data_IF_435812202971
#
_entry.id   IF_435812202971
#
_cell.length_a   1.000
_cell.length_b   1.000
_cell.length_c   1.000
_cell.angle_alpha   90.00
_cell.angle_beta   90.00
_cell.angle_gamma   90.00
#
_symmetry.space_group_name_H-M   'P 1'
#
loop_
_entity.id
_entity.type
_entity.pdbx_description
1 polymer ?
#
# COMPACT_ATOMS: atom_id res chain seq x y z
N UNK A 1 24.42 6.34 -17.02
CA UNK A 1 22.97 6.98 -16.50
C UNK A 1 21.94 7.29 -17.13
N UNK A 2 22.00 8.05 -18.81
CA UNK A 2 20.55 8.20 -19.77
C UNK A 2 20.17 6.62 -19.76
N UNK A 3 21.12 5.88 -20.47
CA UNK A 3 20.57 4.35 -20.90
C UNK A 3 20.01 3.60 -19.62
N UNK A 4 20.74 3.75 -18.52
CA UNK A 4 20.04 3.23 -17.39
C UNK A 4 18.34 3.62 -16.90
N UNK A 5 18.69 4.97 -17.00
CA UNK A 5 17.09 5.60 -16.74
C UNK A 5 16.24 5.15 -17.82
N UNK A 6 16.50 4.88 -19.33
CA UNK A 6 15.75 4.51 -20.49
C UNK A 6 15.69 3.28 -19.88
N UNK A 7 16.48 1.98 -19.23
CA UNK A 7 15.58 0.46 -19.51
C UNK A 7 15.08 0.56 -18.15
N UNK A 8 15.16 1.27 -17.05
CA UNK A 8 14.27 1.11 -15.65
C UNK A 8 13.37 1.55 -16.06
N UNK A 9 12.81 2.68 -17.31
CA UNK A 9 11.58 3.27 -17.79
C UNK A 9 10.67 1.96 -18.40
N UNK A 10 11.89 1.50 -19.18
CA UNK A 10 11.22 0.22 -20.18
C UNK A 10 10.52 -1.12 -18.91
N UNK A 11 11.41 -0.77 -17.92
CA UNK A 11 11.28 -2.54 -17.14
C UNK A 11 9.92 -2.22 -16.35
N UNK A 12 9.76 -0.68 -16.08
CA UNK A 12 8.67 0.16 -15.33
C UNK A 12 7.07 -0.16 -16.56
N UNK A 13 7.53 -0.12 -17.77
CA UNK A 13 5.73 -0.01 -18.58
C UNK A 13 5.52 -1.71 -19.03
N UNK A 14 6.78 -2.70 -18.88
CA UNK A 14 6.53 -4.21 -19.00
C UNK A 14 5.84 -4.28 -17.62
N UNK A 15 6.34 -3.99 -16.67
CA UNK A 15 5.24 -3.94 -14.94
C UNK A 15 4.41 -3.83 -14.96
N UNK A 16 3.93 -2.76 -15.26
CA UNK A 16 2.67 -1.33 -15.44
C UNK A 16 1.90 -3.00 -15.95
N UNK A 17 2.43 -3.15 -17.32
CA UNK A 17 1.50 -3.87 -18.31
C UNK A 17 1.00 -5.19 -18.13
N UNK A 18 1.94 -5.95 -17.41
CA UNK A 18 1.51 -6.90 -16.66
C UNK A 18 0.40 -6.86 -15.31
N UNK A 19 0.67 -6.18 -14.27
CA UNK A 19 0.00 -5.50 -13.85
C UNK A 19 -1.38 -5.01 -14.13
N UNK A 20 -1.56 -4.54 -15.07
CA UNK A 20 -3.06 -3.93 -15.49
C UNK A 20 -3.69 -5.36 -16.07
N UNK A 21 -2.98 -6.16 -17.03
CA UNK A 21 -3.69 -7.75 -17.61
C UNK A 21 -4.13 -8.51 -16.70
N UNK A 22 -3.60 -8.77 -15.07
CA UNK A 22 -4.15 -9.70 -14.66
C UNK A 22 -5.62 -8.94 -14.40
N UNK A 23 -5.95 -8.10 -13.48
CA UNK A 23 -7.13 -7.90 -13.05
C UNK A 23 -7.79 -7.51 -14.08
N UNK A 24 -7.74 -7.32 -15.55
CA UNK A 24 -8.19 -7.22 -16.63
C UNK A 24 -9.04 -8.65 -17.20
N UNK A 25 -8.03 -9.44 -17.12
CA UNK A 25 -8.36 -10.92 -17.36
C UNK A 25 -9.58 -11.46 -16.40
N UNK A 26 -9.14 -10.82 -14.93
CA UNK A 26 -10.62 -11.60 -14.10
C UNK A 26 -11.53 -10.92 -14.19
N UNK A 27 -11.54 -9.54 -14.70
CA UNK A 27 -12.91 -8.91 -15.17
C UNK A 27 -13.58 -9.61 -16.10
N UNK A 28 -12.41 -9.96 -17.23
CA UNK A 28 -12.88 -10.24 -18.23
C UNK A 28 -14.35 -11.94 -18.26
N UNK A 29 -12.80 -13.00 -17.60
CA UNK A 29 -13.85 -13.84 -17.32
C UNK A 29 -14.72 -13.83 -16.23
N UNK A 30 -14.62 -12.84 -15.17
CA UNK A 30 -15.99 -13.04 -14.44
C UNK A 30 -17.27 -12.31 -15.35
N UNK A 31 -17.07 -11.61 -16.39
CA UNK A 31 -18.40 -11.22 -17.03
C UNK A 31 -18.66 -11.96 -17.96
N UNK A 32 -17.56 -12.80 -18.37
CA UNK A 32 -17.95 -14.28 -19.02
C UNK A 32 -19.07 -15.68 -18.37
N UNK A 33 -18.16 -15.34 -17.29
CA UNK A 33 -18.92 -16.55 -16.22
C UNK A 33 -20.96 -16.11 -15.97
N UNK A 34 -20.90 -15.26 -15.46
CA UNK A 34 -21.83 -14.13 -15.48
C UNK A 34 -23.05 -14.61 -17.26
N UNK A 35 -22.29 -13.96 -17.61
CA UNK A 35 -23.06 -13.88 -19.62
C UNK A 35 -23.53 -15.57 -20.08
N UNK A 36 -22.53 -16.68 -19.39
CA UNK A 36 -22.80 -17.45 -20.05
C UNK A 36 -23.65 -18.96 -18.88
N UNK A 37 -24.13 -18.61 -17.76
CA UNK A 37 -24.77 -18.60 -16.85
C UNK A 37 -25.64 -18.24 -16.14
N UNK A 38 -27.09 -18.70 -16.64
CA UNK A 38 -28.44 -17.60 -15.84
C UNK A 38 -28.35 -17.75 -14.27
N UNK A 39 -28.00 -19.33 -14.24
CA UNK A 39 -28.02 -19.83 -12.65
C UNK A 39 -27.22 -19.66 -11.48
N UNK A 40 -25.89 -19.23 -11.90
CA UNK A 40 -24.92 -19.00 -11.01
C UNK A 40 -25.38 -17.42 -10.51
N UNK A 41 -24.12 -18.04 -9.01
CA UNK A 41 -24.42 -17.27 -7.81
C UNK A 41 -23.09 -15.59 -8.10
N UNK A 42 -24.34 -14.53 -8.60
CA UNK A 42 -23.86 -13.47 -9.22
C UNK A 42 -23.41 -12.76 -8.61
N UNK A 43 -23.05 -12.59 -7.10
CA UNK A 43 -22.43 -12.22 -6.23
C UNK A 43 -20.93 -12.76 -6.00
N UNK A 44 -20.27 -13.67 -6.28
CA UNK A 44 -19.83 -13.85 -6.61
C UNK A 44 -18.13 -13.79 -7.38
N UNK A 45 -19.18 -13.49 -8.92
CA UNK A 45 -18.35 -12.93 -10.06
C UNK A 45 -18.17 -11.07 -9.82
N UNK A 46 -19.27 -10.62 -8.75
CA UNK A 46 -19.41 -8.65 -9.10
C UNK A 46 -18.69 -8.84 -8.21
N UNK A 47 -18.12 -9.62 -7.01
CA UNK A 47 -16.99 -9.25 -6.32
C UNK A 47 -15.79 -9.35 -6.75
N UNK A 48 -15.23 -10.09 -7.64
CA UNK A 48 -14.28 -10.37 -8.37
C UNK A 48 -14.09 -9.16 -9.51
N UNK A 49 -15.27 -8.34 -10.28
CA UNK A 49 -15.30 -7.65 -10.76
C UNK A 49 -14.61 -6.42 -10.34
N UNK A 50 -15.67 -5.95 -8.95
CA UNK A 50 -15.20 -4.79 -7.64
C UNK A 50 -13.90 -4.60 -7.46
N UNK A 51 -13.79 -5.73 -7.42
CA UNK A 51 -12.03 -5.91 -6.15
C UNK A 51 -11.14 -5.78 -7.68
N UNK A 52 -11.33 -5.85 -9.01
CA UNK A 52 -9.97 -5.99 -9.53
C UNK A 52 -10.32 -4.60 -10.31
N UNK A 53 -11.65 -3.88 -10.48
CA UNK A 53 -11.93 -2.32 -10.85
C UNK A 53 -10.88 -1.61 -9.72
N UNK A 54 -11.25 -1.63 -8.36
CA UNK A 54 -10.92 -0.99 -7.54
C UNK A 54 -9.02 -1.11 -7.69
N UNK A 55 -8.14 -2.24 -7.94
CA UNK A 55 -7.44 -2.43 -8.28
C UNK A 55 -6.42 -1.32 -9.21
N UNK A 56 -7.48 -1.60 -10.21
CA UNK A 56 -7.14 -0.92 -12.23
C UNK A 56 -6.90 0.82 -11.22
N UNK A 57 -8.31 0.99 -11.02
CA UNK A 57 -8.51 2.69 -10.37
C UNK A 57 -7.34 2.81 -10.27
N UNK A 58 -6.85 2.24 -8.37
CA UNK A 58 -6.05 3.25 -7.98
C UNK A 58 -4.71 2.96 -8.64
N UNK A 59 -3.99 1.83 -9.58
CA UNK A 59 -2.89 1.81 -10.46
C UNK A 59 -2.84 3.26 -11.02
N UNK A 60 -3.81 3.48 -11.79
CA UNK A 60 -4.20 4.57 -12.35
C UNK A 60 -3.69 5.76 -11.63
N UNK A 61 -4.46 6.16 -10.76
CA UNK A 61 -4.23 7.22 -9.59
C UNK A 61 -3.02 7.28 -9.16
N UNK A 62 -2.47 6.40 -9.24
CA UNK A 62 -0.65 6.43 -8.64
C UNK A 62 0.27 7.22 -9.31
N UNK A 63 -0.13 6.29 -10.68
CA UNK A 63 0.59 6.55 -11.81
C UNK A 63 0.27 7.94 -12.35
N UNK A 64 -0.64 8.65 -12.25
CA UNK A 64 -1.53 10.31 -12.34
C UNK A 64 -0.46 11.08 -10.91
N UNK A 65 -0.81 10.56 -10.43
CA UNK A 65 -0.06 11.23 -9.12
C UNK A 65 1.82 11.57 -9.02
N UNK A 66 2.12 10.29 -9.00
CA UNK A 66 3.56 10.26 -9.49
C UNK A 66 3.82 11.37 -10.85
N UNK A 67 2.82 11.18 -11.83
CA UNK A 67 3.20 12.25 -13.04
C UNK A 67 3.41 13.41 -12.39
N UNK A 68 2.19 13.88 -12.15
CA UNK A 68 1.94 15.14 -11.27
C UNK A 68 3.46 15.71 -10.40
N UNK A 69 3.57 14.76 -9.65
CA UNK A 69 4.79 14.84 -8.30
C UNK A 69 6.23 15.24 -9.87
N UNK A 70 6.16 14.73 -10.59
CA UNK A 70 7.50 14.56 -11.50
C UNK A 70 7.45 15.31 -12.09
N UNK A 71 6.66 16.48 -12.82
CA UNK A 71 6.42 17.47 -13.74
C UNK A 71 6.91 18.69 -12.79
N UNK A 72 6.54 18.47 -11.45
CA UNK A 72 6.41 19.49 -10.19
C UNK A 72 5.44 20.88 -10.40
N UNK A 73 3.97 19.90 -11.15
CA UNK A 73 2.86 20.40 -11.33
C UNK A 73 1.99 20.42 -9.67
N UNK A 74 2.17 19.87 -8.80
CA UNK A 74 1.81 19.28 -7.85
C UNK A 74 1.69 20.32 -6.62
N UNK A 75 0.56 21.02 -6.91
CA UNK A 75 0.75 22.14 -5.48
C UNK A 75 -0.34 21.47 -4.40
N UNK A 76 0.01 22.05 -3.39
CA UNK A 76 -0.44 21.69 -2.01
C UNK A 76 -1.42 22.29 -1.81
N UNK A 77 -2.87 21.93 -1.41
CA UNK A 77 -4.14 22.75 -0.87
C UNK A 77 -4.41 22.21 0.49
N UNK A 78 -3.95 23.13 1.30
CA UNK A 78 -3.61 22.33 2.89
C UNK A 78 -4.60 23.12 3.57
N UNK A 79 -5.07 22.46 4.38
CA UNK A 79 -6.18 22.77 5.37
C UNK A 79 -5.91 22.69 6.80
N UNK A 80 -6.11 23.63 7.29
CA UNK A 80 -6.23 23.14 9.10
C UNK A 80 -7.12 21.79 9.74
N UNK A 81 -5.99 20.96 10.39
CA UNK A 81 -6.71 19.65 9.86
C UNK A 81 -5.63 19.03 11.28
N UNK A 82 -6.82 18.95 12.65
CA UNK A 82 -6.11 17.84 13.72
C UNK A 82 -5.54 16.60 13.25
N UNK A 83 -4.50 16.28 13.51
CA UNK A 83 -3.39 14.89 13.08
C UNK A 83 -3.97 13.62 14.09
N UNK A 84 -4.05 13.84 15.32
CA UNK A 84 -4.14 13.18 15.97
C UNK A 84 -6.13 12.24 15.53
N UNK A 85 -6.86 13.40 15.22
CA UNK A 85 -8.15 12.84 14.99
C UNK A 85 -8.21 12.44 13.39
N UNK A 86 -7.14 12.67 12.18
CA UNK A 86 -7.05 12.17 11.19
C UNK A 86 -6.34 10.97 10.89
N UNK A 87 -5.33 10.52 11.96
CA UNK A 87 -4.73 9.39 12.17
C UNK A 87 -5.87 8.11 13.12
N UNK A 88 -6.31 8.91 13.36
CA UNK A 88 -7.65 8.21 14.30
C UNK A 88 -8.69 7.66 13.31
N UNK A 89 -8.79 7.98 12.26
CA UNK A 89 -10.21 7.82 11.49
C UNK A 89 -9.44 6.75 10.11
N UNK A 90 -8.09 6.90 10.10
CA UNK A 90 -7.29 6.02 9.14
C UNK A 90 -7.36 4.75 10.07
N UNK A 91 -6.68 4.81 10.78
CA UNK A 91 -6.51 3.64 11.96
C UNK A 91 -7.47 2.39 11.94
N UNK A 92 -8.83 3.29 12.46
CA UNK A 92 -10.27 2.41 12.31
C UNK A 92 -10.45 1.40 11.18
N UNK A 93 -10.32 2.40 9.60
CA UNK A 93 -10.49 1.76 9.11
C UNK A 93 -9.70 0.78 8.38
N UNK A 94 -8.23 0.43 8.79
CA UNK A 94 -6.93 -0.39 8.65
C UNK A 94 -7.06 -1.49 9.84
N UNK A 95 -7.67 -1.04 11.06
CA UNK A 95 -7.91 -2.11 11.86
C UNK A 95 -8.78 -3.53 11.46
N UNK A 96 -9.97 -2.66 10.26
CA UNK A 96 -10.44 -4.05 9.89
C UNK A 96 -9.58 -5.15 8.95
N UNK A 97 -9.06 -4.40 8.52
CA UNK A 97 -8.35 -5.11 7.20
C UNK A 97 -6.99 -5.92 8.01
N UNK A 98 -6.58 -5.33 9.21
CA UNK A 98 -5.67 -5.90 9.40
C UNK A 98 -5.88 -7.47 10.75
N UNK A 99 -6.73 -6.87 11.01
CA UNK A 99 -7.97 -8.49 12.28
C UNK A 99 -8.09 -9.37 11.14
N UNK A 100 -8.56 -9.04 9.74
CA UNK A 100 -9.24 -10.06 8.68
C UNK A 100 -7.86 -10.94 8.22
N UNK A 101 -6.22 -10.28 8.39
CA UNK A 101 -5.22 -10.82 8.24
C UNK A 101 -4.65 -11.51 9.44
N UNK A 102 -4.91 -12.00 10.82
CA UNK A 102 -4.94 -11.97 12.05
C UNK A 102 -4.01 -10.91 12.40
N UNK A 103 -3.68 -10.02 12.18
CA UNK A 103 -2.99 -8.99 13.04
C UNK A 103 -3.05 -8.02 13.52
N UNK A 104 -2.61 -7.51 15.14
CA UNK A 104 -2.73 -6.63 16.22
C UNK A 104 -3.05 -5.09 15.63
N UNK A 105 -3.68 -4.15 15.51
CA UNK A 105 -3.02 -2.66 14.98
C UNK A 105 -3.59 -1.87 16.44
N UNK A 106 -2.04 -1.01 17.12
CA UNK A 106 -2.11 -0.59 18.05
C UNK A 106 -2.03 1.23 17.89
N UNK A 107 -2.90 2.07 18.51
CA UNK A 107 -3.05 3.35 18.22
C UNK A 107 -2.48 3.97 19.56
N UNK A 108 -1.09 4.85 19.33
CA UNK A 108 -0.82 5.70 20.57
C UNK A 108 -0.81 7.61 20.18
N UNK A 109 -1.41 8.31 20.77
CA UNK A 109 -1.66 9.70 20.51
C UNK A 109 -0.66 9.92 22.16
N UNK A 110 0.61 10.40 21.74
CA UNK A 110 0.90 11.20 22.70
C UNK A 110 0.43 12.60 23.27
N UNK A 111 0.13 13.41 22.27
CA UNK A 111 -0.14 14.86 21.87
C UNK A 111 -1.55 14.88 21.18
N UNK A 112 -2.57 14.79 21.64
CA UNK A 112 -3.99 15.07 21.16
C UNK A 112 -3.94 16.28 20.77
N UNK A 113 -3.35 17.24 20.57
CA UNK A 113 -3.73 18.65 20.27
C UNK A 113 -2.71 19.37 19.41
N UNK A 114 -2.13 18.42 18.57
CA UNK A 114 -1.68 18.88 17.32
C UNK A 114 -2.51 18.89 15.88
N UNK A 115 -2.51 20.45 15.64
CA UNK A 115 -3.02 20.80 14.25
C UNK A 115 -2.30 21.33 13.45
N UNK A 116 -2.21 21.81 12.35
CA UNK A 116 -1.20 21.88 11.20
C UNK A 116 -2.61 22.21 10.08
N UNK A 117 -1.74 22.72 9.29
CA UNK A 117 -2.06 22.79 7.76
C UNK A 117 -1.33 22.00 7.12
N UNK A 118 -2.44 20.90 6.44
CA UNK A 118 -1.60 19.78 5.63
C UNK A 118 -2.53 19.52 4.47
N UNK A 119 -2.28 19.39 3.36
CA UNK A 119 -2.98 18.63 2.19
C UNK A 119 -3.66 17.02 2.45
N UNK A 120 -5.17 17.04 3.57
CA UNK A 120 -5.56 15.62 3.33
C UNK A 120 -5.60 14.61 2.55
N UNK A 121 -5.35 14.91 1.32
CA UNK A 121 -5.43 13.86 0.35
C UNK A 121 -4.25 13.56 0.30
N UNK A 122 -3.13 14.18 -0.03
CA UNK A 122 -1.57 13.78 0.21
C UNK A 122 -1.19 12.97 1.54
N UNK A 123 -2.09 13.41 2.53
CA UNK A 123 -1.81 12.75 4.01
C UNK A 123 -2.32 11.33 4.04
N UNK A 124 -3.67 11.30 3.71
CA UNK A 124 -3.93 10.07 3.62
C UNK A 124 -3.29 9.21 2.33
N UNK A 125 -2.79 9.42 1.32
CA UNK A 125 -2.03 9.05 0.50
C UNK A 125 -0.99 8.37 1.10
N UNK A 126 -0.64 8.95 2.02
CA UNK A 126 1.11 8.74 2.72
C UNK A 126 0.97 7.93 3.47
N UNK A 127 -0.17 8.17 4.66
CA UNK A 127 -0.58 6.30 5.66
C UNK A 127 -0.95 5.26 5.18
N UNK A 128 -1.64 5.36 3.99
CA UNK A 128 -2.48 4.77 3.82
C UNK A 128 -1.52 3.25 2.65
N UNK A 129 -0.33 3.97 1.99
CA UNK A 129 1.04 3.20 1.55
C UNK A 129 1.48 2.55 2.19
N UNK A 130 1.89 3.46 3.98
CA UNK A 130 2.89 2.76 4.43
C UNK A 130 1.62 1.92 5.36
N UNK A 131 0.60 1.81 5.87
CA UNK A 131 0.24 1.10 6.24
C UNK A 131 -0.81 -0.26 5.75
N UNK A 132 -0.66 -0.28 4.52
CA UNK A 132 -0.83 -1.02 3.81
C UNK A 132 0.48 -2.12 3.20
N UNK A 133 1.89 -1.55 3.00
CA UNK A 133 2.69 -2.42 3.40
C UNK A 133 3.00 -3.07 4.79
N UNK A 134 2.80 -2.35 5.63
CA UNK A 134 3.06 -2.89 6.97
C UNK A 134 2.18 -4.30 7.29
N UNK A 135 0.62 -4.12 6.58
CA UNK A 135 0.22 -5.36 6.67
C UNK A 135 0.28 -6.17 5.92
N UNK A 136 0.78 -6.02 4.42
CA UNK A 136 1.43 -6.89 3.43
C UNK A 136 2.73 -7.75 3.84
N UNK A 137 3.34 -7.05 4.74
CA UNK A 137 4.99 -7.85 4.79
C UNK A 137 4.57 -8.10 6.19
N UNK A 138 3.88 -8.61 7.22
CA UNK A 138 3.79 -8.77 7.95
C UNK A 138 2.89 -10.17 8.53
N UNK A 139 3.08 -11.12 8.97
CA UNK A 139 2.80 -12.37 9.23
C UNK A 139 1.75 -12.47 10.05
N UNK A 140 0.83 -13.51 9.75
CA UNK A 140 -0.49 -13.69 10.74
C UNK A 140 -0.04 -13.51 12.46
N UNK A 141 -0.27 -12.96 13.04
CA UNK A 141 0.16 -13.40 14.64
C UNK A 141 0.83 -12.15 14.95
N UNK A 142 1.32 -11.32 14.19
CA UNK A 142 2.29 -9.74 13.96
C UNK A 142 1.23 -8.32 14.78
N UNK A 143 1.64 -7.73 15.29
CA UNK A 143 1.71 -6.39 15.61
C UNK A 143 2.05 -5.50 14.88
N UNK A 144 1.24 -4.07 14.81
CA UNK A 144 1.39 -2.91 13.96
C UNK A 144 0.76 -1.85 14.69
N UNK A 145 2.01 -0.68 15.56
CA UNK A 145 1.98 0.16 16.19
C UNK A 145 1.62 1.68 15.31
N UNK A 146 0.91 2.23 15.48
CA UNK A 146 1.17 3.83 14.79
C UNK A 146 1.11 4.61 16.32
N UNK A 147 2.18 5.69 16.18
CA UNK A 147 2.29 6.56 17.30
C UNK A 147 2.11 7.89 16.73
N UNK A 148 1.37 8.92 17.25
CA UNK A 148 1.14 10.58 17.16
C UNK A 148 2.34 10.85 18.73
N UNK A 149 3.40 11.96 17.87
CA UNK A 149 4.02 12.86 18.79
C UNK A 149 4.90 14.17 18.27
N UNK A 150 4.58 14.78 19.17
CA UNK A 150 5.06 16.30 18.69
C UNK A 150 6.94 15.89 19.30
N UNK A 151 7.46 16.58 18.40
CA UNK A 151 9.00 16.69 18.69
C UNK A 151 9.99 16.91 17.76
N UNK A 152 11.02 17.24 17.83
CA UNK A 152 12.50 17.48 16.97
C UNK A 152 12.84 16.12 16.47
N UNK A 153 13.30 16.18 14.66
CA UNK A 153 13.65 15.41 14.45
C UNK A 153 15.08 14.83 14.84
N UNK A 154 15.54 16.11 15.18
CA UNK A 154 17.15 15.67 16.26
C UNK A 154 17.12 14.36 17.12
N UNK A 155 15.58 14.51 17.90
CA UNK A 155 15.50 13.78 19.38
C UNK A 155 15.21 11.89 18.70
N UNK A 156 15.04 12.03 17.30
CA UNK A 156 14.35 10.92 17.17
C UNK A 156 15.20 9.75 17.33
N UNK A 157 14.84 8.60 17.64
CA UNK A 157 15.69 7.09 18.18
C UNK A 157 15.19 6.63 17.53
N UNK A 158 15.64 5.90 15.98
CA UNK A 158 14.89 4.66 15.56
C UNK A 158 15.16 3.44 16.35
N UNK A 159 14.18 2.63 15.73
CA UNK A 159 13.81 1.37 16.75
C UNK A 159 15.05 0.30 16.21
N UNK A 160 15.59 0.44 15.21
CA UNK A 160 16.32 -0.24 14.73
C UNK A 160 17.78 0.61 13.75
N UNK A 161 19.01 0.02 14.04
CA UNK A 161 20.51 0.35 14.24
C UNK A 161 20.32 0.79 13.06
N UNK A 162 19.75 -0.37 11.54
CA UNK A 162 20.22 0.03 10.19
C UNK A 162 19.01 1.25 9.94
N UNK A 163 18.98 2.10 9.61
CA UNK A 163 18.33 3.26 9.13
C UNK A 163 18.71 4.02 8.00
N UNK A 164 17.82 4.72 7.28
CA UNK A 164 18.03 5.52 5.87
C UNK A 164 16.94 6.69 6.53
N UNK A 165 17.76 7.75 6.37
CA UNK A 165 17.33 9.02 6.87
C UNK A 165 17.13 10.12 5.55
N UNK A 166 15.91 10.57 4.44
CA UNK A 166 15.85 11.80 4.19
C UNK A 166 15.30 12.89 4.71
N UNK A 167 16.19 13.92 5.26
CA UNK A 167 15.17 15.14 6.11
C UNK A 167 16.22 15.86 6.04
N UNK A 168 17.10 15.96 4.72
CA UNK A 168 18.00 16.93 4.01
C UNK A 168 17.50 18.10 3.70
N UNK A 169 16.27 18.46 3.30
CA UNK A 169 15.26 19.28 2.63
C UNK A 169 14.16 19.85 3.95
N UNK A 170 14.08 19.47 4.84
CA UNK A 170 13.07 19.37 5.84
C UNK A 170 13.01 20.71 6.48
N UNK A 171 12.28 21.47 7.05
CA UNK A 171 12.02 22.79 7.37
C UNK A 171 12.30 22.35 9.32
N UNK A 172 12.99 22.82 9.75
CA UNK A 172 13.66 22.75 11.28
C UNK A 172 12.81 23.50 12.06
N UNK A 173 12.42 22.99 13.20
CA UNK A 173 11.47 23.21 13.95
C UNK A 173 10.57 22.18 14.96
N UNK A 174 9.91 22.28 15.11
CA UNK A 174 9.12 21.27 15.71
C UNK A 174 8.08 20.81 14.55
N UNK A 175 7.71 19.47 15.16
CA UNK A 175 7.50 18.53 13.97
C UNK A 175 5.68 17.81 14.21
N UNK A 176 5.25 17.27 13.76
CA UNK A 176 4.44 16.37 14.25
C UNK A 176 5.13 15.03 13.04
N UNK A 177 5.36 14.16 14.53
CA UNK A 177 6.43 12.93 14.33
C UNK A 177 5.51 11.40 14.43
N UNK A 178 4.54 10.92 13.08
CA UNK A 178 3.71 9.88 13.06
C UNK A 178 5.31 8.69 12.95
N UNK A 179 5.09 7.36 13.77
CA UNK A 179 5.42 6.66 13.21
C UNK A 179 4.68 5.32 13.43
N UNK A 180 5.19 4.57 12.38
CA UNK A 180 4.36 2.94 12.07
C UNK A 180 5.44 2.16 12.16
N UNK A 181 5.32 0.95 12.93
CA UNK A 181 6.19 0.19 13.27
C UNK A 181 5.15 -1.09 13.19
N UNK A 182 5.74 -2.31 12.31
CA UNK A 182 5.54 -3.57 12.34
C UNK A 182 6.54 -4.75 12.84
N UNK A 183 6.22 -5.51 13.03
CA UNK A 183 6.87 -7.06 13.16
C UNK A 183 6.97 -8.12 12.42
N UNK A 184 6.88 -7.73 10.87
CA UNK A 184 6.93 -8.43 9.87
C UNK A 184 8.56 -8.98 9.38
N UNK A 185 8.43 -9.63 8.36
CA UNK A 185 9.70 -9.54 7.56
C UNK A 185 10.97 -9.06 7.84
N UNK A 186 11.09 -7.41 7.87
CA UNK A 186 11.58 -7.31 7.90
C UNK A 186 12.78 -6.76 6.54
N UNK A 187 13.27 -6.08 6.93
CA UNK A 187 14.94 -5.54 5.60
C UNK A 187 16.20 -5.79 5.71
N UNK A 188 17.32 -6.50 4.62
CA UNK A 188 18.52 -5.53 5.15
C UNK A 188 18.98 -4.51 5.02
N UNK A 189 20.14 -3.93 5.21
CA UNK A 189 20.37 -2.42 5.39
C UNK A 189 20.25 -2.27 4.08
N UNK A 190 21.11 -3.06 3.15
CA UNK A 190 21.62 -2.94 1.70
C UNK A 190 20.11 -2.11 0.95
N UNK A 191 19.31 -2.51 1.41
CA UNK A 191 17.46 -2.45 0.94
C UNK A 191 17.11 -1.24 1.09
N UNK A 192 17.53 -0.48 2.17
CA UNK A 192 16.69 0.40 2.82
C UNK A 192 16.76 1.85 2.03
N UNK A 193 18.08 2.39 1.17
CA UNK A 193 17.96 3.16 0.23
C UNK A 193 18.41 3.42 -1.12
N UNK A 194 17.25 1.99 -1.31
CA UNK A 194 16.61 1.34 -2.71
C UNK A 194 15.17 1.41 -2.62
N UNK A 195 14.47 1.26 -1.10
CA UNK A 195 12.87 1.21 -1.63
C UNK A 195 12.06 2.15 -2.18
N UNK A 196 13.03 3.65 -2.20
CA UNK A 196 12.47 4.98 -2.41
C UNK A 196 12.73 5.69 -4.00
N UNK A 197 13.72 4.03 -4.51
CA UNK A 197 14.03 4.27 -5.87
C UNK A 197 12.55 4.01 -6.88
N UNK A 198 12.42 4.25 -7.45
CA UNK A 198 11.03 4.18 -8.55
C UNK A 198 11.13 2.98 -9.24
N UNK A 199 10.16 2.15 -9.20
CA UNK A 199 10.12 1.10 -9.72
C UNK A 199 10.87 -0.15 -8.97
N UNK A 200 11.34 0.08 -7.82
CA UNK A 200 12.30 -0.94 -7.30
C UNK A 200 11.76 -1.66 -6.23
N UNK A 201 11.05 -2.46 -7.02
CA UNK A 201 10.91 -4.13 -6.48
C UNK A 201 11.71 -5.06 -5.28
N UNK A 202 11.81 -5.30 -4.06
CA UNK A 202 12.80 -6.28 -3.54
C UNK A 202 12.57 -7.57 -3.53
N UNK A 203 13.24 -8.34 -4.65
CA UNK A 203 13.27 -9.34 -4.71
C UNK A 203 13.84 -10.24 -3.39
N UNK A 204 12.83 -10.94 -2.44
CA UNK A 204 13.15 -11.95 -1.62
C UNK A 204 13.43 -13.18 -2.28
N UNK A 205 14.36 -13.89 -1.38
CA UNK A 205 15.01 -15.28 -1.97
C UNK A 205 14.08 -16.11 -1.58
N UNK A 206 12.89 -15.76 -1.27
CA UNK A 206 11.61 -16.70 -1.27
C UNK A 206 10.81 -17.51 -2.26
N UNK A 207 11.37 -16.76 -3.55
CA UNK A 207 10.18 -16.86 -4.40
C UNK A 207 8.67 -16.38 -4.69
N UNK A 208 8.38 -15.47 -3.35
CA UNK A 208 7.09 -14.78 -3.28
C UNK A 208 7.30 -13.35 -4.26
N UNK A 209 6.92 -13.38 -5.23
CA UNK A 209 7.19 -11.88 -6.10
C UNK A 209 5.75 -11.45 -4.80
N UNK A 210 6.31 -10.34 -4.38
CA UNK A 210 4.81 -9.35 -3.81
C UNK A 210 4.65 -8.63 -5.35
N UNK A 211 3.08 -8.73 -5.54
CA UNK A 211 2.55 -7.79 -6.51
C UNK A 211 2.52 -6.58 -5.65
N UNK A 212 2.87 -5.37 -6.55
CA UNK A 212 2.77 -4.22 -6.47
C UNK A 212 3.59 -3.14 -7.43
N UNK A 213 2.81 -2.04 -7.80
CA UNK A 213 3.65 -1.02 -8.47
C UNK A 213 5.00 -0.48 -8.71
N UNK A 214 5.77 -0.81 -7.40
CA UNK A 214 7.13 -0.13 -6.79
C UNK A 214 6.88 1.53 -7.09
N UNK A 215 5.83 2.13 -6.99
CA UNK A 215 5.79 3.59 -6.61
C UNK A 215 5.35 3.95 -5.42
N UNK A 216 4.67 3.06 -4.63
CA UNK A 216 4.12 3.17 -3.81
C UNK A 216 4.74 4.48 -2.65
N UNK A 217 6.11 3.76 -2.09
CA UNK A 217 7.21 5.00 -1.44
C UNK A 217 7.99 5.37 -1.97
N UNK A 218 7.71 5.50 -3.62
CA UNK A 218 8.95 6.59 -3.94
C UNK A 218 7.27 7.82 -4.12
N UNK A 219 6.62 7.88 -4.29
CA UNK A 219 4.93 8.51 -3.75
C UNK A 219 5.31 9.18 -2.95
N UNK A 220 5.15 8.36 -1.44
CA UNK A 220 5.09 8.95 -0.27
C UNK A 220 6.69 9.72 0.08
N UNK A 221 7.88 9.43 -0.88
CA UNK A 221 9.02 10.10 0.07
C UNK A 221 8.74 11.51 -0.95
N UNK A 222 8.19 11.84 -2.25
CA UNK A 222 7.77 13.20 -2.95
C UNK A 222 6.81 13.82 -2.02
N UNK A 223 5.57 13.30 -1.65
CA UNK A 223 4.70 13.92 -0.93
C UNK A 223 5.28 14.63 0.27
N UNK A 224 5.66 14.02 0.98
CA UNK A 224 6.77 14.25 2.14
C UNK A 224 7.29 15.46 1.82
N UNK A 225 8.28 15.16 0.84
CA UNK A 225 9.03 15.96 0.66
C UNK A 225 8.63 17.51 -0.13
N UNK A 226 7.46 17.29 -0.73
CA UNK A 226 6.31 18.25 -0.85
C UNK A 226 6.07 19.11 0.38
N UNK A 227 5.38 18.66 1.34
CA UNK A 227 5.34 19.43 2.51
C UNK A 227 6.51 19.88 3.81
N UNK A 228 7.42 19.49 3.00
CA UNK A 228 9.11 20.13 3.27
C UNK A 228 9.29 18.86 5.08
N UNK A 229 8.77 18.00 4.45
CA UNK A 229 8.87 16.96 5.91
C UNK A 229 10.14 16.27 5.66
N UNK A 230 10.36 15.14 6.54
CA UNK A 230 11.09 13.95 6.16
C UNK A 230 10.90 12.80 6.54
N UNK A 231 11.31 11.64 5.88
CA UNK A 231 11.06 10.44 6.04
C UNK A 231 12.44 9.76 6.82
N UNK A 232 11.93 8.58 7.81
CA UNK A 232 13.40 7.99 8.19
C UNK A 232 12.74 6.78 8.30
N UNK A 233 13.31 5.64 8.14
CA UNK A 233 12.81 4.12 7.82
C UNK A 233 14.20 3.42 8.69
N UNK A 234 14.18 2.83 9.57
CA UNK A 234 14.65 1.74 9.95
C UNK A 234 14.42 0.20 9.76
N UNK A 235 14.53 -0.58 9.82
CA UNK A 235 14.48 -2.41 9.37
C UNK A 235 15.71 -3.48 10.18
N UNK A 236 15.00 -4.52 10.54
CA UNK A 236 16.14 -5.02 10.73
C UNK A 236 15.43 -6.45 10.22
N UNK A 237 15.91 -7.56 9.18
CA UNK A 237 15.14 -8.59 9.21
C UNK A 237 14.51 -9.48 9.74
N UNK A 238 13.47 -10.57 9.71
CA UNK A 238 12.68 -11.09 10.44
C UNK A 238 12.46 -10.17 12.33
N UNK A 239 12.46 -9.29 11.97
CA UNK A 239 12.20 -8.58 13.08
C UNK A 239 11.06 -8.05 13.06
N UNK A 240 11.14 -6.62 11.66
CA UNK A 240 10.05 -5.45 11.20
C UNK A 240 10.62 -4.53 10.98
N UNK A 241 10.10 -3.59 10.36
CA UNK A 241 10.22 -2.32 9.79
C UNK A 241 9.49 -1.32 10.88
N UNK A 242 10.32 -0.02 10.79
CA UNK A 242 9.86 1.16 11.48
C UNK A 242 9.88 2.36 10.34
N UNK A 243 8.71 3.01 10.33
CA UNK A 243 8.92 4.08 9.26
C UNK A 243 8.48 4.96 10.54
N UNK A 244 9.04 6.72 9.95
CA UNK A 244 8.86 7.43 11.03
C UNK A 244 8.99 9.02 10.05
N UNK A 245 7.53 9.27 10.09
CA UNK A 245 7.00 10.62 9.05
C UNK A 245 7.45 11.82 10.32
N UNK A 246 7.77 13.15 9.61
CA UNK A 246 8.02 13.75 10.34
C UNK A 246 7.80 15.35 9.33
N UNK A 247 6.56 15.87 9.94
CA UNK A 247 5.89 17.11 9.82
C UNK A 247 6.24 18.22 9.97
N UNK A 248 6.35 19.51 8.99
CA UNK A 248 6.35 20.83 9.94
C UNK A 248 4.76 21.40 10.69
N UNK A 249 4.87 21.33 11.72
CA UNK A 249 3.98 22.27 12.15
C UNK A 249 4.18 23.72 11.68
N UNK A 250 4.90 24.40 11.99
CA UNK A 250 4.89 25.78 11.09
C UNK A 250 4.52 25.49 9.85
N UNK A 251 3.61 26.45 9.30
CA UNK A 251 2.75 27.33 8.13
C UNK A 251 3.82 28.09 7.67
N UNK A 252 4.97 28.27 7.89
CA UNK A 252 5.38 29.27 7.21
C UNK A 252 6.17 29.37 5.51
N UNK A 253 6.04 28.61 5.43
CA UNK A 253 6.90 27.89 3.87
C UNK A 253 5.53 27.59 3.28
N UNK A 254 4.14 27.63 3.76
CA UNK A 254 3.23 27.76 2.57
C UNK A 254 2.56 29.41 2.22
N UNK A 255 2.36 29.22 1.10
CA UNK A 255 1.64 30.02 0.05
C UNK A 255 0.46 30.51 0.95
N UNK A 256 -0.18 31.93 0.36
CA UNK A 256 -1.83 32.12 0.61
C UNK A 256 -2.41 31.33 -0.53
N UNK A 257 -2.10 30.92 -1.44
CA UNK A 257 -3.08 29.93 -2.48
C UNK A 257 -2.74 28.66 -2.00
N UNK A 258 -1.70 28.18 -1.33
CA UNK A 258 -1.74 26.61 -0.95
C UNK A 258 -2.83 26.60 0.47
N UNK A 259 -3.40 27.66 1.00
CA UNK A 259 -3.85 27.57 2.37
C UNK A 259 -6.06 27.71 1.64
N UNK A 260 -6.75 26.24 1.95
CA UNK A 260 -7.88 26.49 1.46
C UNK A 260 -9.05 26.85 2.68
N UNK A 261 -10.06 27.10 2.69
CA UNK A 261 -10.57 26.93 3.91
C UNK A 261 -11.51 25.78 4.38
N UNK A 262 -12.01 24.93 2.83
CA UNK A 262 -12.47 23.76 3.41
C UNK A 262 -12.13 22.64 1.66
N UNK A 263 -11.40 21.74 2.40
CA UNK A 263 -11.00 20.34 1.39
C UNK A 263 -12.54 20.03 0.59
N UNK A 264 -12.74 19.68 -0.36
CA UNK A 264 -13.42 18.84 -0.90
C UNK A 264 -13.06 17.06 -1.08
N UNK A 265 -11.90 17.07 -0.37
CA UNK A 265 -11.64 15.46 -0.10
C UNK A 265 -12.21 14.49 1.06
N UNK A 266 -12.78 13.94 0.67
CA UNK A 266 -13.30 12.60 1.59
C UNK A 266 -12.66 11.63 2.14
N UNK A 267 -11.91 11.73 2.94
CA UNK A 267 -10.88 10.44 3.62
C UNK A 267 -11.31 9.20 3.14
N UNK A 268 -12.95 9.33 3.94
CA UNK A 268 -13.79 7.59 4.09
C UNK A 268 -13.95 7.28 2.46
N UNK A 269 -14.42 8.47 1.49
CA UNK A 269 -14.51 8.04 0.20
C UNK A 269 -13.28 7.05 -0.14
N UNK A 270 -11.78 7.80 0.19
CA UNK A 270 -10.83 7.50 -0.54
C UNK A 270 -10.23 6.12 0.26
N UNK A 271 -10.60 6.08 1.26
CA UNK A 271 -10.11 4.92 1.75
C UNK A 271 -11.34 3.69 1.73
N UNK A 272 -13.12 3.66 1.27
CA UNK A 272 -13.61 3.12 0.86
C UNK A 272 -12.91 2.15 -0.38
N UNK A 273 -12.63 2.93 -1.20
CA UNK A 273 -12.04 2.81 -2.60
C UNK A 273 -10.81 2.29 -2.54
N UNK A 274 -9.73 2.19 -1.40
CA UNK A 274 -8.78 2.01 -1.32
C UNK A 274 -8.85 -0.17 -0.56
N UNK A 275 -10.19 0.07 0.21
CA UNK A 275 -10.32 -1.02 1.12
C UNK A 275 -10.88 -2.31 0.33
N UNK A 276 -10.96 -2.07 -1.13
CA UNK A 276 -11.53 -2.95 -2.09
C UNK A 276 -9.96 -3.44 -2.77
N UNK A 277 -9.11 -3.21 -2.56
CA UNK A 277 -8.40 -3.95 -2.83
C UNK A 277 -7.49 -4.92 -2.07
N UNK A 278 -7.56 -4.56 -1.14
CA UNK A 278 -7.24 -5.41 0.13
C UNK A 278 -8.49 -6.21 0.86
N UNK A 279 -9.76 -6.55 0.54
CA UNK A 279 -10.39 -7.37 1.24
C UNK A 279 -10.14 -8.57 0.81
N UNK A 280 -9.91 -9.59 1.61
CA UNK A 280 -9.95 -10.99 0.97
C UNK A 280 -11.51 -11.49 -0.20
N UNK A 281 -10.45 -11.83 -0.92
CA UNK A 281 -11.94 -12.48 -2.28
C UNK A 281 -12.66 -13.75 -1.27
N UNK A 282 -13.48 -13.57 -0.21
CA UNK A 282 -13.80 -14.75 -0.27
C UNK A 282 -14.25 -15.78 -0.93
N UNK A 283 -13.62 -16.59 -1.13
CA UNK A 283 -13.46 -17.37 -2.64
C UNK A 283 -13.79 -18.93 -1.66
N UNK A 284 -14.58 -19.37 -1.29
CA UNK A 284 -15.20 -20.67 -0.93
C UNK A 284 -13.74 -21.66 -1.34
N UNK A 285 -12.83 -21.92 -0.16
CA UNK A 285 -12.08 -23.08 -0.08
C UNK A 285 -13.10 -24.31 -0.35
N UNK A 286 -13.38 -24.60 -1.56
CA UNK A 286 -13.95 -26.21 -1.90
C UNK A 286 -12.39 -27.17 -1.41
N UNK A 287 -12.72 -27.61 -0.12
CA UNK A 287 -11.33 -29.22 -0.36
C UNK A 287 -12.07 -30.15 -1.32
N UNK A 288 -10.90 -30.20 -2.07
CA UNK A 288 -10.44 -30.78 -3.43
C UNK A 288 -10.77 -32.45 -2.80
N UNK A 289 -11.79 -32.47 -2.67
CA UNK A 289 -11.53 -34.57 -2.75
C UNK A 289 -10.82 -35.13 -3.63
N UNK A 290 -9.93 -35.66 -3.79
CA UNK A 290 -8.89 -36.71 -4.29
C UNK A 290 -9.94 -37.85 -5.06
N UNK A 291 -10.56 -37.62 -6.25
CA UNK A 291 -10.94 -38.72 -6.47
C UNK A 291 -10.37 -39.92 -7.60
N UNK A 292 -10.51 -41.16 -7.46
CA UNK A 292 -9.52 -42.08 -8.10
C UNK A 292 -9.83 -41.95 -9.62
N UNK A 293 -9.18 -42.41 -10.37
CA UNK A 293 -9.14 -42.64 -11.51
C UNK A 293 -9.49 -41.12 -12.40
N UNK A 294 -9.19 -39.90 -11.65
CA UNK A 294 -9.42 -38.76 -12.49
C UNK A 294 -7.74 -38.61 -12.96
N UNK A 295 -7.35 -37.74 -14.13
CA UNK A 295 -6.04 -37.32 -14.11
C UNK A 295 -5.43 -35.78 -13.03
N UNK A 296 -4.72 -35.85 -12.39
CA UNK A 296 -3.81 -34.80 -11.49
C UNK A 296 -2.79 -33.98 -12.36
N UNK A 297 -3.43 -32.66 -12.13
CA UNK A 297 -2.67 -31.51 -12.83
C UNK A 297 -2.33 -30.54 -11.37
N UNK A 298 -1.51 -30.21 -11.96
CA UNK A 298 -0.27 -29.25 -10.81
C UNK A 298 -0.72 -28.01 -11.89
N UNK A 299 -1.10 -26.73 -10.92
CA UNK A 299 -0.76 -25.33 -11.18
C UNK A 299 -0.23 -25.08 -10.95
N UNK A 300 0.68 -23.41 -11.11
CA UNK A 300 1.30 -22.72 -10.74
C UNK A 300 1.58 -21.53 -11.53
N UNK A 301 1.12 -20.59 -9.98
CA UNK A 301 0.58 -19.50 -10.90
C UNK A 301 1.68 -18.10 -8.99
N UNK A 302 1.52 -17.00 -9.24
CA UNK A 302 1.74 -16.00 -7.56
C UNK A 302 0.89 -15.48 -7.57
N UNK A 303 -0.30 -15.53 -8.71
CA UNK A 303 -1.36 -15.03 -8.32
C UNK A 303 -2.37 -16.13 -7.64
N UNK A 304 -2.97 -15.81 -6.33
CA UNK A 304 -3.59 -16.70 -5.40
C UNK A 304 -4.65 -16.89 -6.29
N UNK A 305 -5.55 -15.85 -6.97
CA UNK A 305 -7.01 -15.59 -7.47
C UNK A 305 -7.14 -16.47 -9.19
N UNK A 306 -5.95 -16.21 -9.86
CA UNK A 306 -6.33 -16.94 -10.67
C UNK A 306 -5.82 -18.55 -11.05
N UNK A 307 -5.03 -18.79 -9.55
CA UNK A 307 -5.27 -20.33 -9.04
C UNK A 307 -6.31 -21.12 -8.38
N UNK A 308 -6.92 -20.05 -7.94
CA UNK A 308 -8.76 -20.64 -7.29
C UNK A 308 -9.80 -21.04 -8.73
N UNK A 309 -9.11 -19.74 -9.64
CA UNK A 309 -10.42 -19.64 -11.07
C UNK A 309 -9.99 -20.64 -11.88
N UNK A 310 -8.58 -21.00 -11.89
CA UNK A 310 -8.42 -22.29 -12.79
C UNK A 310 -8.98 -23.55 -12.34
N UNK A 311 -8.58 -23.91 -10.56
CA UNK A 311 -8.87 -24.93 -9.89
C UNK A 311 -10.59 -25.12 -10.16
N UNK A 312 -11.10 -23.81 -10.08
CA UNK A 312 -12.98 -24.24 -10.55
C UNK A 312 -12.92 -24.81 -12.05
N UNK A 313 -12.04 -24.08 -12.96
CA UNK A 313 -12.41 -24.59 -13.88
C UNK A 313 -12.16 -26.01 -14.42
N UNK A 314 -11.14 -26.93 -13.79
CA UNK A 314 -10.59 -27.81 -14.32
C UNK A 314 -11.05 -28.86 -13.23
N UNK A 315 -11.32 -28.53 -11.88
CA UNK A 315 -11.69 -29.73 -10.74
C UNK A 315 -12.93 -30.21 -11.26
N UNK A 316 -13.60 -30.23 -12.18
CA UNK A 316 -14.82 -31.43 -12.68
C UNK A 316 -13.98 -32.76 -13.32
N UNK A 317 -13.23 -32.33 -14.33
CA UNK A 317 -12.42 -33.36 -15.15
C UNK A 317 -10.53 -33.77 -14.38
N UNK A 318 -10.68 -33.04 -13.64
CA UNK A 318 -8.94 -33.08 -12.72
C UNK A 318 -8.84 -33.09 -11.17
N UNK A 319 -8.16 -34.29 -10.70
CA UNK A 319 -7.33 -33.78 -9.33
C UNK A 319 -6.44 -32.57 -9.48
N UNK A 320 -6.72 -31.28 -8.66
CA UNK A 320 -6.11 -30.43 -8.59
C UNK A 320 -4.78 -30.52 -7.57
N UNK A 321 -3.48 -30.03 -7.82
CA UNK A 321 -2.62 -29.61 -6.93
C UNK A 321 -2.50 -28.26 -7.02
N UNK A 322 -2.17 -27.11 -6.08
CA UNK A 322 -1.97 -25.54 -6.51
C UNK A 322 -0.48 -25.62 -5.96
N UNK A 323 0.13 -24.76 -6.44
CA UNK A 323 1.35 -24.17 -6.26
C UNK A 323 1.88 -22.80 -6.30
N UNK A 324 2.20 -21.86 -5.46
CA UNK A 324 2.39 -20.53 -5.26
C UNK A 324 3.97 -20.48 -5.81
#
# INVERSE_FOLDING_TARGET
QKEEMMQMKMRFFTDVSHEFRTPLTLISHAINEIAEDEDICTNKYVNIIKHNTGKLSNMVNELLDFHRVEVKSAQLRTTYTSIPEYVSDIYEEFKGWAEASDIHVNLQIDNPEIGMWIDPEHFGKILSNILSNSIRYSHAGSEINIQVAKGYVNDIVPRYKDSFWNTKDMIPGEQAIIRVSDTGIGMEKAVLPTIFKRFHQVQNNTGKQHTGSGIGLSLVKSLIELHHGGIIISSKPDAGTEVIIALPISDTYLAKEEKIEESTFVLKDYLSNYAVEYEPLEIEETTAIYMEGKPTILLVDDNHEILMILREYFVKDYNIIMAI
#
